data_IF_821499321029
#
_entry.id   IF_821499321029
#
_cell.length_a   1.000
_cell.length_b   1.000
_cell.length_c   1.000
_cell.angle_alpha   90.00
_cell.angle_beta   90.00
_cell.angle_gamma   90.00
#
_symmetry.space_group_name_H-M   'P 1'
#
loop_
_entity.id
_entity.type
_entity.pdbx_description
1 polymer ?
#
# COMPACT_ATOMS: atom_id res chain seq x y z
N UNK A 1 -24.24 -15.42 1.68
CA UNK A 1 -24.61 -14.76 0.51
C UNK A 1 -23.70 -13.45 -0.44
N UNK A 2 -23.47 -13.61 -1.29
CA UNK A 2 -22.73 -12.86 -1.66
C UNK A 2 -22.96 -11.09 -1.52
N UNK A 3 -21.68 -10.22 -1.25
CA UNK A 3 -21.80 -9.54 -1.19
C UNK A 3 -21.34 -8.40 -2.13
N UNK A 4 -21.41 -7.17 -2.53
CA UNK A 4 -20.85 -6.37 -3.41
C UNK A 4 -20.31 -5.40 -2.90
N UNK A 5 -19.02 -5.74 -3.07
CA UNK A 5 -17.87 -4.38 -2.85
C UNK A 5 -17.60 -3.22 -3.73
N UNK A 6 -17.52 -2.15 -3.82
CA UNK A 6 -17.17 -1.11 -4.66
C UNK A 6 -15.74 -0.76 -4.65
N UNK A 7 -14.98 -0.98 -5.83
CA UNK A 7 -13.77 -0.47 -6.08
C UNK A 7 -13.13 0.49 -6.66
N UNK A 8 -12.54 1.65 -5.73
CA UNK A 8 -12.31 2.93 -6.33
C UNK A 8 -11.49 3.27 -7.19
N UNK A 9 -10.42 2.25 -7.04
CA UNK A 9 -8.72 2.18 -7.42
C UNK A 9 -9.05 1.26 -9.01
N UNK A 10 -8.76 2.28 -9.74
CA UNK A 10 -8.53 1.55 -11.68
C UNK A 10 -7.28 1.19 -11.40
N UNK A 11 -6.10 1.11 -10.90
CA UNK A 11 -5.03 0.39 -10.75
C UNK A 11 -5.16 -0.74 -10.57
N UNK A 12 -5.83 -0.86 -9.06
CA UNK A 12 -5.64 -2.58 -8.01
C UNK A 12 -6.85 -3.75 -9.65
N UNK A 13 -7.56 -2.88 -10.06
CA UNK A 13 -8.58 -3.31 -10.89
C UNK A 13 -7.99 -3.63 -12.56
N UNK A 14 -7.05 -3.19 -12.70
CA UNK A 14 -6.19 -3.57 -14.14
C UNK A 14 -5.17 -4.53 -13.89
N UNK A 15 -4.14 -4.41 -12.22
CA UNK A 15 -3.30 -5.87 -12.32
C UNK A 15 -4.42 -6.66 -12.07
N UNK A 16 -5.42 -6.64 -11.56
CA UNK A 16 -6.51 -8.05 -10.70
C UNK A 16 -6.64 -8.64 -12.41
N UNK A 17 -7.16 -8.11 -13.31
CA UNK A 17 -7.63 -8.37 -14.42
C UNK A 17 -6.57 -8.78 -15.70
N UNK A 18 -5.26 -8.63 -15.15
CA UNK A 18 -3.82 -9.11 -15.97
C UNK A 18 -3.64 -10.28 -15.50
N UNK A 19 -3.67 -10.64 -14.10
CA UNK A 19 -3.72 -11.44 -12.97
C UNK A 19 -4.62 -12.56 -12.61
N UNK A 20 -5.33 -11.97 -12.95
CA UNK A 20 -6.45 -13.39 -13.39
C UNK A 20 -6.91 -14.27 -14.78
N UNK A 21 -6.33 -13.33 -15.33
CA UNK A 21 -5.82 -15.09 -16.85
C UNK A 21 -4.65 -15.37 -16.65
N UNK A 22 -3.63 -15.11 -16.00
CA UNK A 22 -2.54 -16.12 -15.55
C UNK A 22 -3.04 -17.24 -14.98
N UNK A 23 -3.94 -16.90 -13.91
CA UNK A 23 -4.12 -17.96 -12.83
C UNK A 23 -5.49 -18.64 -13.09
N UNK A 24 -5.90 -18.20 -14.29
CA UNK A 24 -7.13 -18.79 -14.82
C UNK A 24 -8.69 -18.39 -14.16
N UNK A 25 -8.20 -17.50 -13.16
CA UNK A 25 -9.32 -16.69 -12.38
C UNK A 25 -10.41 -16.19 -12.33
N UNK A 26 -11.57 -15.76 -12.07
CA UNK A 26 -12.64 -14.77 -11.94
C UNK A 26 -12.33 -13.68 -11.77
N UNK A 27 -12.18 -12.03 -12.08
CA UNK A 27 -11.66 -11.13 -11.44
C UNK A 27 -11.66 -10.97 -9.97
N UNK A 28 -13.58 -11.07 -9.77
CA UNK A 28 -13.50 -11.45 -8.35
C UNK A 28 -12.57 -12.22 -7.58
N UNK A 29 -12.32 -13.39 -7.88
CA UNK A 29 -11.80 -14.95 -7.42
C UNK A 29 -10.48 -14.40 -7.21
N UNK A 30 -9.71 -13.11 -8.46
CA UNK A 30 -8.23 -12.71 -7.75
C UNK A 30 -8.61 -12.01 -6.76
N UNK A 31 -9.25 -10.54 -6.69
CA UNK A 31 -9.04 -10.21 -5.33
C UNK A 31 -9.40 -10.34 -4.17
N UNK A 32 -10.21 -11.59 -4.08
CA UNK A 32 -10.67 -12.42 -2.84
C UNK A 32 -9.61 -12.93 -2.70
N UNK A 33 -8.57 -13.61 -3.57
CA UNK A 33 -7.21 -14.66 -3.18
C UNK A 33 -6.66 -13.51 -2.50
N UNK A 34 -5.87 -12.13 -2.75
CA UNK A 34 -5.44 -11.50 -2.37
C UNK A 34 -5.94 -10.33 -1.06
N UNK A 35 -7.37 -10.26 -1.17
CA UNK A 35 -7.54 -10.12 0.40
C UNK A 35 -7.47 -11.06 1.02
N UNK A 36 -7.70 -13.17 1.12
CA UNK A 36 -6.94 -13.82 2.20
C UNK A 36 -5.31 -13.74 2.37
N UNK A 37 -4.74 -13.19 0.87
CA UNK A 37 -3.28 -13.29 0.91
C UNK A 37 -3.11 -11.98 2.30
N UNK A 38 -3.22 -10.97 2.12
CA UNK A 38 -3.22 -9.88 2.80
C UNK A 38 -3.07 -9.89 4.10
N UNK A 39 -4.50 -10.55 4.77
CA UNK A 39 -5.01 -11.10 6.22
C UNK A 39 -4.27 -11.91 6.98
N UNK A 40 -3.86 -13.32 5.71
CA UNK A 40 -2.84 -14.00 5.98
C UNK A 40 -1.15 -13.11 6.84
N UNK A 41 -0.58 -12.58 5.79
CA UNK A 41 0.81 -11.99 5.83
C UNK A 41 0.39 -10.76 7.29
N UNK A 42 -0.89 -9.77 7.50
CA UNK A 42 -0.74 -9.26 8.82
C UNK A 42 -0.96 -10.07 9.66
N UNK A 43 -1.57 -11.26 9.67
CA UNK A 43 -1.54 -12.37 10.94
C UNK A 43 -0.47 -12.86 11.34
N UNK A 44 0.39 -13.30 10.34
CA UNK A 44 2.10 -13.63 10.23
C UNK A 44 2.75 -12.95 10.76
N UNK A 45 2.69 -11.48 10.81
CA UNK A 45 3.89 -11.12 11.31
C UNK A 45 4.99 -10.72 10.50
N UNK A 46 4.98 -11.34 8.87
CA UNK A 46 6.02 -11.34 7.95
C UNK A 46 6.11 -9.75 7.61
N UNK A 47 5.09 -9.19 7.60
CA UNK A 47 4.98 -7.60 7.48
C UNK A 47 4.24 -6.92 8.38
N UNK A 48 4.75 -5.57 9.11
CA UNK A 48 4.14 -4.85 10.10
C UNK A 48 3.85 -3.33 9.40
N UNK A 49 2.39 -2.92 8.86
CA UNK A 49 2.32 -1.77 8.62
C UNK A 49 2.40 -0.83 9.58
N UNK A 50 2.16 -0.85 10.78
CA UNK A 50 2.68 -0.08 11.84
C UNK A 50 3.61 0.23 11.52
N UNK A 51 4.71 -0.34 11.77
CA UNK A 51 6.64 -0.54 12.17
C UNK A 51 6.56 0.77 10.62
N UNK A 52 5.99 0.47 9.24
CA UNK A 52 5.98 1.19 8.24
C UNK A 52 5.65 2.15 8.79
N UNK A 53 4.47 2.97 9.27
CA UNK A 53 3.88 4.10 9.41
C UNK A 53 4.87 5.00 10.37
N UNK A 54 5.29 4.33 11.67
CA UNK A 54 6.14 4.75 12.42
C UNK A 54 7.76 5.46 11.72
N UNK A 55 8.15 4.72 10.76
CA UNK A 55 9.16 5.22 10.21
C UNK A 55 8.91 6.43 8.92
N UNK A 56 7.08 6.25 8.56
CA UNK A 56 7.12 6.97 7.60
C UNK A 56 6.74 8.81 8.34
N UNK A 57 6.45 8.61 9.79
CA UNK A 57 6.29 9.32 10.58
C UNK A 57 7.62 10.33 11.03
N UNK A 58 8.84 9.84 10.51
CA UNK A 58 10.46 9.86 11.24
C UNK A 58 10.24 9.45 12.87
N UNK A 59 9.63 8.66 13.43
CA UNK A 59 9.63 8.04 14.78
C UNK A 59 10.22 6.93 14.78
N UNK A 60 10.67 6.05 13.86
CA UNK A 60 11.92 4.57 13.75
C UNK A 60 12.82 5.01 12.88
N UNK A 61 14.22 4.87 12.52
CA UNK A 61 14.51 4.97 11.12
C UNK A 61 14.29 3.74 10.35
N UNK A 62 14.35 4.07 9.13
CA UNK A 62 14.10 2.98 7.91
C UNK A 62 14.77 1.59 7.23
N UNK A 63 16.01 2.29 8.48
CA UNK A 63 16.83 1.21 8.40
C UNK A 63 16.42 0.00 9.58
N UNK A 64 15.90 0.36 10.12
CA UNK A 64 14.95 -1.02 11.13
C UNK A 64 13.41 -1.66 10.45
N UNK A 65 13.64 -1.10 9.16
CA UNK A 65 12.84 -2.23 8.26
C UNK A 65 12.93 -3.64 7.25
N UNK A 66 12.22 -3.98 7.07
CA UNK A 66 12.60 -5.64 6.30
C UNK A 66 12.42 -4.76 4.75
N UNK A 67 13.42 -5.30 3.82
CA UNK A 67 13.30 -4.93 2.30
C UNK A 67 11.90 -4.77 1.84
N UNK A 68 10.81 -5.46 2.38
CA UNK A 68 9.52 -5.12 1.50
C UNK A 68 8.86 -4.23 2.55
N UNK A 69 9.18 -4.13 3.64
CA UNK A 69 8.66 -2.81 4.74
C UNK A 69 9.23 -1.11 4.15
N UNK A 70 10.41 -1.24 3.32
CA UNK A 70 11.18 -0.06 3.37
C UNK A 70 10.45 0.43 1.54
N UNK A 71 10.40 -0.69 1.44
CA UNK A 71 9.92 -0.76 -0.31
C UNK A 71 8.24 -0.18 -0.28
N UNK A 72 7.25 -0.53 1.00
CA UNK A 72 6.14 0.15 1.21
C UNK A 72 6.47 1.71 1.38
N UNK A 73 7.34 1.82 2.50
CA UNK A 73 7.51 2.95 3.01
C UNK A 73 7.97 3.96 1.70
N UNK A 74 9.11 3.78 0.89
CA UNK A 74 9.17 4.87 -0.15
C UNK A 74 8.32 4.68 -1.10
N UNK A 75 6.99 3.44 -1.21
CA UNK A 75 5.54 4.09 -1.92
C UNK A 75 4.74 4.87 -1.40
N UNK A 76 4.62 4.97 -0.13
CA UNK A 76 4.10 5.99 0.43
C UNK A 76 4.48 7.22 0.42
N UNK A 77 5.35 7.20 0.70
CA UNK A 77 6.43 8.61 -0.05
C UNK A 77 5.57 9.51 -0.84
N UNK A 78 6.12 8.40 -1.50
CA UNK A 78 6.01 9.19 -3.45
C UNK A 78 4.31 9.58 -3.38
N UNK A 79 3.40 8.74 -2.82
CA UNK A 79 1.82 9.06 -2.52
C UNK A 79 1.33 10.33 -2.12
N UNK A 80 2.58 10.47 -1.46
CA UNK A 80 2.03 11.70 -0.64
C UNK A 80 2.52 13.12 -1.05
N UNK A 81 3.76 12.84 -1.70
CA UNK A 81 4.49 14.02 -2.59
C UNK A 81 3.52 14.43 -3.54
N UNK A 82 2.84 13.40 -4.52
CA UNK A 82 1.91 13.43 -5.50
C UNK A 82 0.66 14.60 -5.12
N UNK A 83 0.35 13.79 -3.46
CA UNK A 83 -0.79 14.27 -3.29
C UNK A 83 -0.53 16.35 -2.52
N UNK A 84 0.80 16.16 -2.68
CA UNK A 84 1.06 17.37 -2.44
C UNK A 84 1.07 18.61 -3.15
N UNK A 85 1.27 18.30 -4.39
CA UNK A 85 1.36 19.09 -5.85
C UNK A 85 2.48 19.96 -5.38
N UNK A 86 3.26 20.96 -4.54
CA UNK A 86 4.23 21.38 -4.86
C UNK A 86 3.65 22.85 -4.44
N UNK A 87 2.04 23.15 -4.37
CA UNK A 87 1.57 24.24 -3.99
C UNK A 87 1.70 24.95 -2.72
N UNK A 88 2.08 23.98 -1.84
CA UNK A 88 2.02 24.86 0.48
C UNK A 88 3.75 24.90 0.41
N UNK A 89 4.06 25.57 -0.36
CA UNK A 89 5.27 26.08 -0.11
C UNK A 89 5.46 27.09 1.36
N UNK A 90 4.12 27.03 2.57
CA UNK A 90 4.07 27.73 3.73
C UNK A 90 4.52 26.72 4.74
N UNK A 91 4.71 25.00 4.78
CA UNK A 91 5.48 24.42 5.55
C UNK A 91 6.91 24.50 5.46
N UNK A 92 7.54 24.58 4.64
CA UNK A 92 9.41 24.91 4.42
C UNK A 92 9.53 25.81 4.85
N UNK A 93 8.68 26.97 5.33
CA UNK A 93 9.55 28.25 5.76
C UNK A 93 9.66 27.93 7.48
N UNK A 94 9.43 26.99 8.30
CA UNK A 94 9.29 26.56 9.51
C UNK A 94 10.53 26.27 10.18
N UNK A 95 11.66 25.86 8.97
CA UNK A 95 13.08 25.13 9.37
C UNK A 95 14.34 26.40 9.33
N UNK A 96 14.09 27.16 10.30
CA UNK A 96 15.57 28.22 10.20
C UNK A 96 15.89 28.23 11.33
#
# INVERSE_FOLDING_TARGET
MAQTVKLSDDELLEAAKIKKDHFSRSLNGQIEYWARLGRFVEESGLFDLHKVNLAFQGKIPVEDLTPEEQHTHAWLLWQSLEELDGSDDSTLREIK
#
